data_IF_544534955828
#
_entry.id   IF_544534955828
#
_cell.length_a   1.000
_cell.length_b   1.000
_cell.length_c   1.000
_cell.angle_alpha   90.00
_cell.angle_beta   90.00
_cell.angle_gamma   90.00
#
_symmetry.space_group_name_H-M   'P 1'
#
loop_
_entity.id
_entity.type
_entity.pdbx_description
1 polymer ?
#
# COMPACT_ATOMS: atom_id res chain seq x y z
N UNK A 1 -1.27 -25.38 -21.91
CA UNK A 1 -2.15 -24.51 -22.96
C UNK A 1 -3.28 -24.58 -22.72
N UNK A 2 -3.79 -23.79 -21.53
CA UNK A 2 -5.99 -23.51 -21.18
C UNK A 2 -5.74 -22.17 -21.70
N UNK A 3 -6.85 -22.18 -22.34
CA UNK A 3 -7.06 -20.33 -22.96
C UNK A 3 -7.81 -19.88 -22.15
N UNK A 4 -6.76 -18.96 -21.52
CA UNK A 4 -7.92 -17.91 -20.45
C UNK A 4 -8.50 -17.24 -20.98
N UNK A 5 -9.50 -16.63 -21.51
CA UNK A 5 -10.47 -15.72 -21.78
C UNK A 5 -10.36 -14.43 -21.14
N UNK A 6 -9.33 -13.53 -21.66
CA UNK A 6 -10.00 -12.50 -20.94
C UNK A 6 -10.93 -11.37 -21.02
N UNK A 7 -11.49 -11.23 -19.93
CA UNK A 7 -12.24 -10.46 -19.59
C UNK A 7 -12.52 -9.32 -20.42
N UNK A 8 -13.12 -9.29 -21.32
CA UNK A 8 -12.65 -7.53 -22.28
C UNK A 8 -14.21 -6.92 -22.08
N UNK A 9 -13.83 -5.81 -20.71
CA UNK A 9 -14.02 -4.47 -20.05
C UNK A 9 -14.02 -4.19 -19.18
N UNK A 10 -13.10 -3.45 -19.22
CA UNK A 10 -12.52 -2.15 -18.36
C UNK A 10 -14.07 -0.99 -18.01
N UNK A 11 -14.21 -1.00 -16.86
CA UNK A 11 -15.58 0.00 -16.87
C UNK A 11 -15.36 1.14 -16.76
N UNK A 12 -16.62 1.55 -17.77
CA UNK A 12 -16.92 2.75 -18.98
C UNK A 12 -16.25 4.24 -17.08
N UNK A 13 -15.62 4.68 -17.47
CA UNK A 13 -15.65 6.05 -16.31
C UNK A 13 -16.76 6.98 -16.55
N UNK A 14 -16.74 6.86 -15.22
CA UNK A 14 -18.37 7.71 -14.59
C UNK A 14 -17.96 9.23 -14.81
N UNK A 15 -19.52 9.69 -15.01
CA UNK A 15 -18.69 11.39 -15.51
C UNK A 15 -18.56 11.96 -13.90
N UNK A 16 -17.95 12.85 -13.76
CA UNK A 16 -17.72 13.87 -12.51
C UNK A 16 -18.58 14.11 -11.87
N UNK A 17 -19.30 13.30 -10.86
CA UNK A 17 -20.46 13.57 -9.52
C UNK A 17 -19.52 14.16 -8.50
N UNK A 18 -20.31 15.36 -8.05
CA UNK A 18 -19.87 16.08 -6.93
C UNK A 18 -20.10 14.95 -5.71
N UNK A 19 -19.44 14.02 -5.41
CA UNK A 19 -20.03 12.82 -4.43
C UNK A 19 -19.89 14.24 -3.04
N UNK A 20 -20.93 13.87 -1.81
CA UNK A 20 -20.57 14.46 -0.94
C UNK A 20 -19.83 14.88 -0.42
N UNK A 21 -18.56 15.65 -0.53
CA UNK A 21 -17.70 15.49 0.68
C UNK A 21 -17.51 16.52 2.04
N UNK A 22 -19.22 17.16 2.25
CA UNK A 22 -19.04 17.23 3.74
C UNK A 22 -19.00 16.33 4.47
N UNK A 23 -20.07 15.04 4.05
CA UNK A 23 -20.15 13.74 5.27
C UNK A 23 -18.61 13.50 5.28
N UNK A 24 -17.23 13.42 4.80
CA UNK A 24 -16.58 13.05 4.77
C UNK A 24 -14.99 13.41 5.56
N UNK A 25 -15.67 15.21 5.79
CA UNK A 25 -14.75 16.13 6.18
C UNK A 25 -14.03 15.16 7.90
N UNK A 26 -15.32 14.87 8.87
CA UNK A 26 -15.01 14.69 10.15
C UNK A 26 -14.40 12.89 10.15
N UNK A 27 -14.47 12.31 9.30
CA UNK A 27 -13.81 10.35 8.89
C UNK A 27 -12.29 10.86 8.67
N UNK A 28 -11.77 11.60 8.60
CA UNK A 28 -10.24 11.45 8.16
C UNK A 28 -9.89 11.84 9.72
N UNK A 29 -10.81 12.44 11.10
CA UNK A 29 -10.47 13.28 12.41
C UNK A 29 -10.93 11.48 12.92
N UNK A 30 -11.40 11.18 12.51
CA UNK A 30 -12.25 9.78 13.23
C UNK A 30 -11.46 8.67 13.18
N UNK A 31 -10.37 8.21 11.93
CA UNK A 31 -9.73 6.81 11.93
C UNK A 31 -8.12 7.72 12.27
N UNK A 32 -7.88 9.05 12.06
CA UNK A 32 -5.95 9.41 12.98
C UNK A 32 -6.52 9.45 14.55
N UNK A 33 -7.66 10.10 14.87
CA UNK A 33 -7.71 9.66 16.49
C UNK A 33 -7.53 7.84 16.63
N UNK A 34 -8.28 7.50 15.86
CA UNK A 34 -8.64 5.60 16.11
C UNK A 34 -6.90 4.92 16.22
N UNK A 35 -6.62 5.40 14.98
CA UNK A 35 -4.77 4.91 14.84
C UNK A 35 -4.34 4.91 16.16
N UNK A 36 -4.42 6.47 16.59
CA UNK A 36 -3.37 6.82 17.75
C UNK A 36 -3.89 5.84 18.79
N UNK A 37 -5.02 6.13 18.93
CA UNK A 37 -5.81 5.52 20.28
C UNK A 37 -5.41 4.03 20.57
N UNK A 38 -5.61 2.93 19.46
CA UNK A 38 -5.51 1.70 19.50
C UNK A 38 -3.71 1.35 18.59
N UNK A 39 -2.83 2.37 18.63
CA UNK A 39 -1.90 1.84 18.30
C UNK A 39 -1.57 0.93 16.83
N UNK A 40 -2.45 1.71 15.89
CA UNK A 40 -1.61 1.63 14.27
C UNK A 40 -0.62 2.45 13.85
N UNK A 41 -0.79 4.08 14.19
CA UNK A 41 0.44 4.68 13.68
C UNK A 41 0.86 6.01 14.87
N UNK A 42 1.92 5.50 15.02
CA UNK A 42 2.21 7.20 16.28
C UNK A 42 3.06 8.04 15.38
N UNK A 43 3.01 9.34 15.46
CA UNK A 43 4.15 10.51 15.66
C UNK A 43 5.49 10.07 15.43
N UNK A 44 6.44 9.82 14.88
CA UNK A 44 7.83 9.59 15.14
C UNK A 44 8.62 10.35 15.76
N UNK A 45 9.16 10.11 16.53
CA UNK A 45 10.43 10.74 17.57
C UNK A 45 9.17 11.50 18.53
N UNK A 46 8.02 11.21 18.59
CA UNK A 46 6.89 12.12 19.35
C UNK A 46 7.75 12.81 20.29
N UNK A 47 8.55 11.94 21.34
CA UNK A 47 8.75 12.30 22.90
C UNK A 47 10.58 13.25 22.85
N UNK A 48 10.56 13.79 21.45
CA UNK A 48 11.42 14.68 20.71
C UNK A 48 10.64 15.84 20.38
N UNK A 49 9.67 15.70 20.12
CA UNK A 49 8.57 16.79 19.57
C UNK A 49 8.07 16.57 18.46
N UNK A 50 8.30 15.44 17.58
CA UNK A 50 7.89 14.50 16.49
C UNK A 50 9.04 15.47 15.44
N UNK A 51 9.30 14.10 14.25
CA UNK A 51 9.77 14.52 12.94
C UNK A 51 8.56 14.53 12.04
N UNK A 52 8.57 15.62 11.24
CA UNK A 52 7.27 16.37 10.57
C UNK A 52 6.93 15.25 9.08
N UNK A 53 6.33 14.37 9.01
CA UNK A 53 5.80 13.60 8.06
C UNK A 53 6.53 12.73 7.84
N UNK A 54 7.24 11.82 9.33
CA UNK A 54 7.38 10.82 9.10
C UNK A 54 6.54 10.01 10.07
N UNK A 55 6.75 8.76 10.38
CA UNK A 55 5.71 7.79 11.17
C UNK A 55 5.88 6.58 11.39
N UNK A 56 5.46 5.95 12.66
CA UNK A 56 6.14 4.89 13.03
C UNK A 56 4.67 3.68 13.24
N UNK A 57 4.62 2.59 12.76
CA UNK A 57 3.92 1.77 12.67
C UNK A 57 3.77 0.83 13.82
N UNK A 58 2.87 1.17 14.21
CA UNK A 58 2.49 0.56 15.77
C UNK A 58 2.02 -0.65 15.78
N UNK A 59 1.77 -1.83 17.08
CA UNK A 59 1.86 -3.45 17.24
C UNK A 59 0.37 -3.38 16.00
N UNK A 60 -0.33 -2.85 15.75
CA UNK A 60 -1.89 -3.08 15.14
C UNK A 60 -1.03 -2.98 13.82
N UNK A 61 -0.66 -1.39 13.45
CA UNK A 61 -0.28 -0.64 11.75
C UNK A 61 0.49 -1.81 11.36
N UNK A 62 1.68 -2.59 12.20
CA UNK A 62 2.66 -3.20 11.54
C UNK A 62 1.86 -4.35 10.81
N UNK A 63 1.43 -4.93 11.72
CA UNK A 63 0.45 -6.11 11.27
C UNK A 63 -0.15 -5.63 9.94
N UNK A 64 -0.95 -4.93 10.14
CA UNK A 64 -1.61 -4.01 8.83
C UNK A 64 -0.86 -3.86 7.55
N UNK A 65 0.15 -3.23 7.69
CA UNK A 65 0.79 -3.35 6.79
C UNK A 65 1.63 -4.00 6.35
N UNK A 66 1.83 -5.13 7.10
CA UNK A 66 2.29 -6.61 6.26
C UNK A 66 1.68 -7.44 5.90
N UNK A 67 -0.06 -7.25 6.25
CA UNK A 67 -0.69 -8.40 5.50
C UNK A 67 -0.99 -7.55 4.30
N UNK A 68 -1.54 -6.13 4.04
CA UNK A 68 -1.53 -5.59 2.74
C UNK A 68 -0.55 -5.83 1.72
N UNK A 69 1.14 -5.61 2.16
CA UNK A 69 2.71 -6.34 1.48
C UNK A 69 2.17 -7.67 1.15
N UNK A 70 1.65 -8.66 2.16
CA UNK A 70 1.72 -9.94 1.96
C UNK A 70 0.42 -10.10 0.68
N UNK A 71 -0.82 -9.69 0.69
CA UNK A 71 -1.66 -9.68 0.05
C UNK A 71 -1.02 -9.18 -1.43
N UNK A 72 -0.84 -8.17 -1.92
CA UNK A 72 0.15 -7.68 -2.65
C UNK A 72 1.12 -8.53 -3.27
N UNK A 73 1.81 -9.41 -2.88
CA UNK A 73 3.07 -10.23 -3.23
C UNK A 73 2.26 -11.10 -3.42
N UNK A 74 1.02 -11.88 -2.47
CA UNK A 74 0.79 -13.00 -3.01
C UNK A 74 0.06 -12.94 -4.41
N UNK A 75 -0.77 -11.39 -5.11
CA UNK A 75 -1.14 -11.70 -5.94
C UNK A 75 -0.33 -11.04 -7.21
N UNK A 76 0.72 -10.53 -6.72
CA UNK A 76 1.47 -10.20 -8.22
C UNK A 76 3.04 -11.37 -8.24
N UNK A 77 3.44 -12.08 -7.57
CA UNK A 77 4.29 -13.06 -7.52
C UNK A 77 4.15 -14.41 -7.20
N UNK A 78 3.29 -14.24 -5.97
CA UNK A 78 3.90 -15.98 -5.57
C UNK A 78 2.26 -16.85 -6.34
N UNK A 79 0.90 -15.94 -7.01
CA UNK A 79 0.17 -16.96 -7.63
C UNK A 79 0.13 -16.42 -9.02
N UNK A 80 1.43 -16.47 -9.20
CA UNK A 80 2.05 -15.71 -10.98
C UNK A 80 2.73 -16.69 -11.31
N UNK A 81 3.24 -17.18 -12.69
CA UNK A 81 4.50 -18.08 -13.21
C UNK A 81 5.45 -16.92 -13.99
N UNK A 82 4.30 -15.74 -14.22
CA UNK A 82 5.10 -14.54 -14.88
C UNK A 82 6.00 -13.68 -14.34
N UNK A 83 6.19 -13.58 -13.32
CA UNK A 83 6.72 -12.34 -12.12
C UNK A 83 7.78 -13.37 -10.97
N UNK A 84 8.71 -12.47 -11.10
CA UNK A 84 9.60 -13.14 -10.06
C UNK A 84 10.11 -11.78 -8.95
N UNK A 85 10.40 -12.05 -7.73
CA UNK A 85 11.11 -10.70 -6.83
C UNK A 85 12.06 -10.21 -6.71
N UNK A 86 12.58 -9.11 -6.45
CA UNK A 86 13.77 -8.71 -6.28
C UNK A 86 13.87 -7.81 -5.02
N UNK A 87 14.65 -7.81 -4.44
CA UNK A 87 15.34 -7.03 -2.99
C UNK A 87 16.55 -5.94 -3.65
N UNK A 88 16.72 -4.88 -4.65
CA UNK A 88 17.53 -3.76 -4.65
C UNK A 88 18.09 -2.96 -3.49
N UNK A 89 19.10 -2.06 -3.55
CA UNK A 89 19.75 -1.58 -2.39
C UNK A 89 18.93 -0.48 -2.43
N UNK A 90 18.86 0.23 -1.49
CA UNK A 90 18.38 1.83 -0.97
C UNK A 90 19.46 2.74 -1.54
N UNK A 91 20.64 2.65 -1.27
CA UNK A 91 21.91 3.47 -1.88
C UNK A 91 22.01 3.03 -3.15
N UNK A 92 22.14 4.41 -4.33
CA UNK A 92 22.67 3.78 -5.07
C UNK A 92 23.63 5.18 -5.32
N UNK A 93 24.57 4.79 -6.44
CA UNK A 93 25.54 5.96 -7.34
C UNK A 93 24.64 6.71 -8.14
N UNK A 94 25.42 8.21 -8.13
CA UNK A 94 24.73 8.93 -8.81
C UNK A 94 24.26 9.17 -10.39
N UNK A 95 25.15 7.96 -10.73
CA UNK A 95 25.29 7.25 -12.45
C UNK A 95 23.78 6.64 -12.66
N UNK A 96 23.27 6.17 -11.80
CA UNK A 96 21.95 5.40 -11.72
C UNK A 96 20.78 6.73 -11.48
N UNK A 97 21.24 7.64 -11.15
CA UNK A 97 19.81 8.82 -10.73
C UNK A 97 19.72 10.08 -12.22
N UNK A 98 21.09 10.06 -12.73
CA UNK A 98 21.80 11.01 -14.22
C UNK A 98 20.99 10.31 -15.16
N UNK A 99 21.19 8.92 -15.64
CA UNK A 99 20.54 8.00 -16.39
C UNK A 99 19.15 8.47 -16.65
N UNK A 100 18.46 7.82 -15.48
CA UNK A 100 16.69 7.93 -15.21
C UNK A 100 16.29 9.26 -15.28
N UNK A 101 17.41 10.55 -14.99
CA UNK A 101 17.21 11.91 -15.21
C UNK A 101 16.32 12.59 -13.73
N UNK A 102 16.55 11.49 -12.83
CA UNK A 102 15.49 12.11 -11.71
C UNK A 102 16.74 13.27 -11.07
N UNK A 103 18.47 13.52 -11.04
CA UNK A 103 18.98 14.32 -10.59
C UNK A 103 18.77 15.78 -11.78
N UNK A 104 17.97 15.64 -12.73
CA UNK A 104 18.10 16.86 -13.52
C UNK A 104 16.53 17.23 -13.44
N UNK A 105 15.57 16.25 -13.25
CA UNK A 105 13.41 16.40 -13.82
C UNK A 105 12.93 16.42 -12.20
N UNK A 106 13.65 15.77 -11.41
CA UNK A 106 12.61 15.14 -10.06
C UNK A 106 12.89 16.55 -9.17
N UNK A 107 12.20 17.30 -9.15
CA UNK A 107 12.19 18.72 -8.88
C UNK A 107 10.95 19.40 -8.71
N UNK A 108 10.59 20.14 -7.37
CA UNK A 108 9.48 21.30 -7.37
C UNK A 108 9.59 22.34 -7.44
N UNK A 109 8.96 23.15 -7.68
CA UNK A 109 9.10 24.68 -7.68
C UNK A 109 8.74 24.93 -6.57
N UNK A 110 9.65 25.74 -5.33
CA UNK A 110 9.83 26.31 -4.27
C UNK A 110 9.89 27.79 -4.54
N UNK A 111 8.92 28.12 -3.80
CA UNK A 111 9.08 29.46 -2.94
C UNK A 111 8.67 29.87 -1.81
N UNK A 112 9.34 30.59 -1.43
CA UNK A 112 9.13 31.08 0.19
C UNK A 112 8.56 32.68 0.14
N UNK A 113 7.51 33.07 1.45
CA UNK A 113 6.55 33.60 1.33
C UNK A 113 7.19 34.84 2.34
N UNK A 114 7.96 35.95 1.53
CA UNK A 114 8.48 36.81 2.21
C UNK A 114 8.03 37.61 3.44
N UNK A 115 6.79 37.46 3.37
CA UNK A 115 6.09 37.60 5.42
C UNK A 115 6.09 36.66 6.52
N UNK A 116 6.35 35.46 6.35
CA UNK A 116 6.16 34.53 7.39
C UNK A 116 7.31 33.58 7.19
N UNK A 117 7.64 33.79 5.88
CA UNK A 117 9.00 33.07 5.69
C UNK A 117 8.63 31.21 5.34
N UNK A 118 7.67 30.88 5.44
CA UNK A 118 7.03 29.18 5.01
C UNK A 118 7.50 29.39 3.80
N UNK A 119 7.42 27.61 3.61
CA UNK A 119 7.95 27.18 2.16
C UNK A 119 6.50 26.65 1.65
N UNK A 120 6.56 26.95 0.31
CA UNK A 120 5.55 25.86 -0.73
C UNK A 120 5.87 26.08 -1.84
N UNK A 121 5.14 24.86 -2.37
CA UNK A 121 5.24 24.33 -4.06
C UNK A 121 4.41 25.69 -4.37
N UNK A 122 5.29 26.10 -5.49
CA UNK A 122 4.36 27.25 -6.21
C UNK A 122 3.07 26.81 -7.09
N UNK A 123 2.90 25.35 -7.28
CA UNK A 123 1.72 25.00 -8.26
C UNK A 123 0.78 24.63 -7.60
N UNK A 124 0.67 24.57 -6.31
CA UNK A 124 -0.01 24.35 -5.21
C UNK A 124 -0.91 25.68 -4.17
N UNK A 125 -0.07 26.85 -4.57
CA UNK A 125 -0.70 28.05 -4.08
C UNK A 125 -1.56 28.83 -4.70
N UNK A 126 -2.73 28.96 -4.90
CA UNK A 126 -3.38 30.06 -5.81
C UNK A 126 -3.01 31.43 -5.52
N UNK A 127 -1.54 32.10 -5.53
CA UNK A 127 -0.60 33.09 -5.17
C UNK A 127 -0.88 33.69 -4.02
N UNK A 128 -1.28 32.86 -2.71
CA UNK A 128 -1.88 33.61 -1.48
C UNK A 128 -1.41 32.79 -0.37
N UNK A 129 -0.19 33.02 0.36
CA UNK A 129 0.29 32.43 1.49
C UNK A 129 -0.80 31.78 2.18
N UNK A 130 -1.08 30.48 2.41
CA UNK A 130 -2.00 29.66 3.18
C UNK A 130 -1.77 29.78 4.87
N UNK A 131 -0.75 30.30 4.84
CA UNK A 131 -0.60 30.53 6.58
C UNK A 131 -0.49 31.94 7.22
N UNK A 132 -0.55 32.81 6.34
CA UNK A 132 -0.45 34.40 6.39
C UNK A 132 -1.04 35.33 5.71
N UNK A 133 -1.59 34.79 4.41
CA UNK A 133 -2.50 35.58 3.92
C UNK A 133 -1.64 36.68 2.62
N UNK A 134 -0.52 36.36 2.67
CA UNK A 134 0.75 37.30 1.94
C UNK A 134 1.03 36.89 0.23
N UNK A 135 0.86 38.09 -0.82
CA UNK A 135 0.48 37.34 -2.19
C UNK A 135 2.54 38.02 -2.44
N UNK A 136 3.26 38.36 -0.91
CA UNK A 136 4.26 38.30 -1.95
C UNK A 136 5.11 36.93 -1.40
N UNK A 137 5.82 36.74 -2.52
CA UNK A 137 6.92 35.55 -2.73
C UNK A 137 8.00 35.66 -3.61
N UNK A 138 8.95 34.79 -2.96
CA UNK A 138 10.55 35.01 -3.89
C UNK A 138 10.15 34.03 -4.93
N UNK A 139 11.09 34.87 -5.63
CA UNK A 139 10.85 33.67 -7.48
C UNK A 139 10.78 32.06 -7.23
N UNK A 140 10.50 31.54 -8.42
CA UNK A 140 10.48 29.86 -7.67
C UNK A 140 11.74 29.57 -7.85
N UNK A 141 12.30 28.86 -7.47
CA UNK A 141 13.15 27.83 -7.62
C UNK A 141 13.16 26.06 -7.35
N UNK A 142 13.54 25.49 -8.62
CA UNK A 142 14.44 24.00 -8.34
C UNK A 142 14.45 23.56 -7.21
N UNK A 143 13.61 22.71 -6.54
CA UNK A 143 14.48 21.99 -4.96
C UNK A 143 14.11 20.70 -5.54
N UNK A 144 14.98 20.02 -5.82
CA UNK A 144 15.50 18.03 -5.53
C UNK A 144 14.73 17.57 -4.65
N UNK A 145 14.42 16.48 -5.17
CA UNK A 145 13.17 16.01 -3.78
C UNK A 145 14.26 14.67 -3.63
N UNK A 146 15.19 14.79 -3.77
CA UNK A 146 16.55 13.66 -3.41
C UNK A 146 16.80 13.59 -2.29
N UNK A 147 17.24 12.81 -1.71
CA UNK A 147 17.72 13.18 -0.82
C UNK A 147 19.24 12.40 -0.55
N UNK A 148 20.24 13.16 -0.65
CA UNK A 148 21.60 13.03 -0.45
C UNK A 148 22.61 12.69 0.63
N UNK A 149 23.55 11.83 0.62
CA UNK A 149 24.28 11.35 1.74
C UNK A 149 25.68 11.09 0.64
N UNK A 150 26.25 10.49 2.09
CA UNK A 150 27.87 10.63 1.63
C UNK A 150 28.46 8.33 2.22
N UNK A 151 28.82 7.50 1.55
CA UNK A 151 29.08 6.49 1.62
C UNK A 151 30.53 6.23 1.93
N UNK A 152 30.90 6.11 3.10
CA UNK A 152 32.76 6.24 3.28
C UNK A 152 32.98 7.46 4.74
N UNK A 153 33.99 7.41 5.09
CA UNK A 153 34.07 8.13 6.01
C UNK A 153 35.00 9.56 5.81
N UNK A 154 34.76 9.82 4.17
CA UNK A 154 35.02 11.01 3.64
C UNK A 154 33.95 11.77 2.84
N UNK A 155 33.57 13.05 3.11
CA UNK A 155 32.25 13.81 2.50
C UNK A 155 33.22 14.47 1.00
N UNK A 156 33.50 13.60 0.28
CA UNK A 156 33.81 14.39 -1.07
C UNK A 156 32.78 13.86 -2.08
N UNK A 157 32.92 14.58 -3.29
CA UNK A 157 32.16 13.94 -4.47
C UNK A 157 31.99 12.97 -5.09
N UNK A 158 33.28 11.80 -4.57
CA UNK A 158 33.30 10.32 -4.64
C UNK A 158 32.53 9.66 -3.94
N UNK A 159 32.48 10.31 -2.59
CA UNK A 159 31.79 9.39 -1.65
C UNK A 159 29.95 9.54 -1.73
N UNK A 160 29.51 10.25 -2.77
CA UNK A 160 28.30 10.86 -2.98
C UNK A 160 27.09 9.37 -3.34
N UNK A 161 26.41 9.42 -2.44
CA UNK A 161 25.07 8.86 -2.48
C UNK A 161 23.91 9.06 -2.62
N UNK A 162 22.50 8.32 -3.14
CA UNK A 162 21.64 8.99 -2.79
C UNK A 162 20.32 7.95 -2.30
N UNK A 163 19.86 7.97 -1.33
CA UNK A 163 18.33 7.23 -1.02
C UNK A 163 17.45 7.19 -1.78
N UNK A 164 17.29 6.25 -2.85
CA UNK A 164 16.38 5.81 -4.21
C UNK A 164 15.17 6.50 -3.76
N UNK A 165 14.06 7.36 -4.49
CA UNK A 165 12.78 7.86 -4.60
C UNK A 165 12.13 7.25 -5.06
N UNK A 166 12.20 6.15 -5.35
CA UNK A 166 11.56 4.88 -5.57
C UNK A 166 12.53 3.58 -6.01
N UNK A 167 11.50 2.55 -6.52
CA UNK A 167 11.61 1.12 -6.35
C UNK A 167 12.27 0.48 -7.86
N UNK A 168 11.55 1.34 -8.88
CA UNK A 168 11.48 1.06 -10.43
C UNK A 168 13.26 0.87 -11.11
N UNK A 169 13.85 1.79 -10.59
CA UNK A 169 15.40 2.01 -11.17
C UNK A 169 16.26 0.19 -10.88
N UNK A 170 15.95 0.57 -9.76
CA UNK A 170 16.69 -1.24 -8.78
C UNK A 170 16.19 -2.05 -10.15
N UNK A 171 15.42 -2.24 -10.25
CA UNK A 171 14.47 -3.35 -11.29
C UNK A 171 15.44 -3.43 -12.94
N UNK A 172 15.17 -2.09 -13.52
CA UNK A 172 15.86 -1.45 -14.31
C UNK A 172 17.31 -1.87 -14.72
N UNK A 173 18.15 -2.07 -13.96
CA UNK A 173 19.67 -2.41 -13.61
C UNK A 173 19.87 -3.70 -13.14
N UNK A 174 19.02 -4.02 -13.09
CA UNK A 174 18.45 -5.68 -12.78
C UNK A 174 18.32 -6.46 -13.95
N UNK A 175 17.66 -5.85 -14.94
CA UNK A 175 17.04 -6.55 -15.67
C UNK A 175 17.60 -7.75 -16.76
N UNK A 176 18.91 -7.17 -16.51
CA UNK A 176 20.03 -9.17 -17.69
C UNK A 176 19.96 -9.52 -16.60
N UNK A 177 20.31 -9.38 -15.19
CA UNK A 177 20.84 -10.65 -14.33
C UNK A 177 19.39 -11.28 -13.74
N UNK A 178 18.22 -10.74 -13.91
CA UNK A 178 16.91 -11.38 -13.53
C UNK A 178 16.60 -12.35 -14.80
N UNK A 179 16.65 -11.71 -16.10
CA UNK A 179 16.55 -12.35 -17.48
C UNK A 179 17.21 -13.45 -17.30
N UNK A 180 19.00 -13.42 -17.19
CA UNK A 180 19.84 -14.75 -17.22
C UNK A 180 19.73 -15.82 -16.08
N UNK A 181 19.38 -15.62 -14.94
CA UNK A 181 19.00 -16.44 -13.89
C UNK A 181 17.87 -16.84 -13.44
N UNK A 182 17.03 -16.59 -14.10
CA UNK A 182 15.18 -17.05 -13.92
C UNK A 182 14.77 -17.64 -15.23
N UNK A 183 15.51 -17.63 -16.48
CA UNK A 183 15.11 -17.57 -17.45
C UNK A 183 14.13 -17.53 -18.43
N UNK A 184 13.22 -16.67 -17.48
CA UNK A 184 11.90 -15.78 -17.84
C UNK A 184 12.13 -15.42 -19.31
N UNK A 185 11.19 -14.97 -20.10
CA UNK A 185 10.59 -14.58 -21.18
C UNK A 185 9.95 -13.23 -21.74
N UNK A 186 9.60 -12.40 -22.10
CA UNK A 186 8.66 -10.97 -22.24
C UNK A 186 7.95 -12.00 -22.78
N UNK A 187 6.33 -11.91 -22.39
CA UNK A 187 6.02 -10.73 -21.04
C UNK A 187 6.20 -11.68 -19.66
N UNK A 188 6.97 -11.33 -18.75
CA UNK A 188 7.39 -11.25 -17.47
C UNK A 188 7.58 -10.08 -16.26
N UNK A 189 7.51 -10.14 -15.65
CA UNK A 189 7.50 -8.76 -14.32
C UNK A 189 9.02 -9.15 -13.65
N UNK A 190 9.27 -7.79 -12.99
CA UNK A 190 10.62 -8.26 -11.88
C UNK A 190 9.70 -7.46 -10.85
N UNK A 191 9.16 -7.71 -9.59
CA UNK A 191 8.22 -6.85 -8.27
C UNK A 191 9.24 -6.85 -6.83
N UNK A 192 8.90 -5.61 -6.63
CA UNK A 192 9.40 -5.39 -5.25
C UNK A 192 8.59 -4.69 -4.22
N UNK A 193 8.82 -4.82 -3.33
CA UNK A 193 8.52 -4.03 -2.24
C UNK A 193 9.73 -3.67 -1.32
N UNK A 194 9.69 -1.99 -0.96
CA UNK A 194 10.81 -1.79 0.03
C UNK A 194 10.36 0.00 -0.15
N UNK A 195 11.31 0.10 0.76
CA UNK A 195 11.36 1.21 1.20
C UNK A 195 11.75 2.57 0.11
N UNK A 196 11.44 3.66 -0.22
CA UNK A 196 11.68 4.59 -1.05
C UNK A 196 11.29 6.27 0.18
N UNK A 197 12.16 7.15 -0.61
CA UNK A 197 12.55 8.70 -0.20
C UNK A 197 12.25 9.93 -0.55
N UNK A 198 11.55 10.57 -0.37
CA UNK A 198 11.42 11.96 -1.30
C UNK A 198 11.24 13.16 -0.26
N UNK A 199 11.87 14.06 -0.18
CA UNK A 199 12.78 15.16 0.01
C UNK A 199 10.83 16.24 0.27
N UNK A 200 9.92 16.23 0.29
CA UNK A 200 8.89 16.64 0.23
C UNK A 200 8.84 18.07 0.91
N UNK A 201 8.35 18.78 -0.04
CA UNK A 201 8.10 20.31 0.76
C UNK A 201 7.15 20.50 1.37
N UNK A 202 6.11 19.98 1.18
CA UNK A 202 4.90 19.97 1.88
C UNK A 202 3.92 18.67 2.06
N UNK A 203 4.54 18.01 2.60
CA UNK A 203 3.69 16.70 3.41
C UNK A 203 2.35 17.09 4.08
N UNK A 204 1.31 16.34 3.44
CA UNK A 204 0.14 16.55 4.08
C UNK A 204 -0.76 15.10 4.44
N UNK A 205 -2.08 15.08 4.58
CA UNK A 205 -2.75 14.38 4.83
C UNK A 205 -2.66 12.92 5.67
N UNK A 206 -1.93 13.32 6.75
CA UNK A 206 -1.05 12.16 7.39
C UNK A 206 -0.34 11.08 6.98
N UNK A 207 -0.59 10.31 6.64
CA UNK A 207 0.54 8.78 5.69
C UNK A 207 0.02 8.48 4.86
N UNK A 208 -0.71 9.78 3.91
CA UNK A 208 -1.06 9.59 2.42
C UNK A 208 0.59 10.47 1.70
N UNK A 209 1.27 11.15 2.88
CA UNK A 209 2.22 11.83 1.57
C UNK A 209 3.21 11.68 2.61
N UNK A 210 4.41 11.13 2.85
CA UNK A 210 5.42 11.35 3.96
C UNK A 210 6.86 11.16 3.04
N UNK A 211 7.68 11.71 3.72
CA UNK A 211 8.95 11.55 3.31
C UNK A 211 9.57 10.00 3.10
N UNK A 212 9.55 9.37 4.01
CA UNK A 212 9.72 7.99 4.30
C UNK A 212 8.89 7.57 3.68
N UNK A 213 8.45 6.11 2.81
CA UNK A 213 6.93 5.66 2.43
C UNK A 213 8.09 4.19 2.03
N UNK A 214 6.53 3.26 1.49
CA UNK A 214 7.20 2.23 1.04
C UNK A 214 6.64 1.49 -0.11
N UNK A 215 7.00 1.16 -0.87
CA UNK A 215 6.29 1.41 -2.49
C UNK A 215 5.60 -0.12 -2.52
N UNK A 216 4.78 -1.04 -3.26
CA UNK A 216 4.52 -1.81 -3.82
C UNK A 216 4.51 -1.90 -5.52
N UNK A 217 5.86 -2.22 -6.10
CA UNK A 217 6.21 -1.81 -7.40
C UNK A 217 6.44 -3.10 -8.25
N UNK A 218 5.98 -3.14 -9.59
CA UNK A 218 6.35 -4.16 -10.52
C UNK A 218 6.97 -3.13 -12.00
N UNK A 219 7.67 -3.88 -12.89
CA UNK A 219 8.41 -3.50 -13.52
C UNK A 219 7.61 -4.91 -14.65
N UNK A 220 6.63 -4.94 -15.83
CA UNK A 220 6.20 -5.86 -16.45
C UNK A 220 6.79 -5.79 -18.11
N UNK A 221 8.00 -6.58 -18.00
CA UNK A 221 8.64 -6.54 -19.29
C UNK A 221 7.60 -6.90 -20.93
N UNK A 222 7.68 -6.35 -21.78
CA UNK A 222 6.75 -6.93 -22.59
C UNK A 222 7.27 -7.01 -24.02
N UNK A 223 6.87 -7.66 -25.19
CA UNK A 223 7.29 -7.30 -26.23
C UNK A 223 6.13 -5.79 -27.40
N UNK A 224 7.02 -4.80 -27.77
CA UNK A 224 6.56 -3.58 -27.60
C UNK A 224 4.97 -3.62 -28.58
N UNK A 225 4.62 -4.37 -29.28
CA UNK A 225 3.68 -4.77 -30.06
C UNK A 225 2.62 -5.42 -29.27
N UNK A 226 2.70 -5.62 -28.20
CA UNK A 226 1.48 -5.83 -26.91
C UNK A 226 1.42 -4.89 -25.67
N UNK A 227 2.21 -3.84 -25.69
CA UNK A 227 2.13 -2.99 -24.47
C UNK A 227 1.06 -2.54 -24.26
N UNK A 228 0.48 -2.21 -25.37
CA UNK A 228 -1.38 -1.64 -25.06
C UNK A 228 -2.30 -2.51 -24.29
N UNK A 229 -1.73 -3.63 -24.85
CA UNK A 229 -3.03 -4.98 -23.98
C UNK A 229 -2.88 -5.49 -22.75
N UNK A 230 -1.35 -4.93 -22.62
CA UNK A 230 -0.81 -5.72 -20.89
C UNK A 230 -0.92 -3.90 -20.31
N UNK A 231 -1.15 -2.93 -20.57
CA UNK A 231 -1.38 -1.71 -20.11
C UNK A 231 -2.85 -2.38 -19.66
N UNK A 232 -3.57 -1.98 -20.68
CA UNK A 232 -5.34 -2.69 -20.16
C UNK A 232 -5.37 -3.72 -19.08
N UNK A 233 -4.84 -4.88 -19.06
CA UNK A 233 -4.63 -6.05 -18.57
C UNK A 233 -4.52 -5.44 -16.89
N UNK A 234 -3.36 -4.58 -16.77
CA UNK A 234 -3.03 -4.39 -15.64
C UNK A 234 -3.84 -3.22 -14.60
N UNK A 235 -4.12 -2.37 -15.41
CA UNK A 235 -5.16 -1.57 -15.07
C UNK A 235 -6.10 -2.96 -14.86
N UNK A 236 -7.19 -3.38 -15.37
CA UNK A 236 -8.31 -4.41 -15.02
C UNK A 236 -7.74 -5.01 -13.56
N UNK A 237 -6.66 -5.58 -13.69
CA UNK A 237 -6.25 -6.39 -12.28
C UNK A 237 -6.07 -5.80 -10.93
N UNK A 238 -5.30 -4.57 -11.01
CA UNK A 238 -4.84 -4.04 -10.48
C UNK A 238 -6.47 -3.27 -10.08
N UNK A 239 -6.97 -2.56 -10.21
CA UNK A 239 -8.86 -1.89 -9.80
C UNK A 239 -8.92 -3.17 -8.78
N UNK A 240 -9.25 -4.21 -9.53
CA UNK A 240 -10.24 -5.41 -9.26
C UNK A 240 -9.03 -6.20 -8.09
N UNK A 241 -7.88 -5.96 -7.52
CA UNK A 241 -7.64 -5.96 -5.93
C UNK A 241 -7.46 -5.74 -5.28
N UNK A 242 -8.12 -4.11 -5.23
CA UNK A 242 -8.87 -3.30 -4.21
C UNK A 242 -10.21 -3.57 -3.89
N UNK A 243 -10.87 -4.62 -5.19
CA UNK A 243 -12.22 -4.78 -5.37
C UNK A 243 -12.33 -5.97 -4.40
N UNK A 244 -11.70 -6.81 -4.54
CA UNK A 244 -11.61 -7.90 -3.66
C UNK A 244 -11.05 -7.84 -2.52
N UNK A 245 -10.72 -7.00 -2.14
CA UNK A 245 -10.21 -6.20 -0.96
C UNK A 245 -10.90 -5.95 0.02
N UNK A 246 -12.10 -5.77 -0.54
CA UNK A 246 -13.25 -4.96 0.27
C UNK A 246 -13.54 -3.72 0.15
N UNK A 247 -12.68 -2.99 -0.76
CA UNK A 247 -12.75 -1.36 -1.27
C UNK A 247 -14.38 -1.41 -1.88
N UNK A 248 -15.27 -0.73 -1.68
CA UNK A 248 -16.70 -1.16 -2.77
C UNK A 248 -16.56 -0.05 -3.72
N UNK A 249 -16.63 -0.37 -4.94
CA UNK A 249 -16.42 0.09 -6.20
C UNK A 249 -17.06 1.66 -6.33
N UNK A 250 -18.01 2.11 -5.55
CA UNK A 250 -18.40 3.50 -5.49
C UNK A 250 -17.14 4.45 -4.77
N UNK A 251 -15.70 3.78 -4.47
CA UNK A 251 -15.11 4.58 -3.36
C UNK A 251 -13.60 4.14 -4.18
N UNK A 252 -13.84 3.91 -5.46
CA UNK A 252 -12.83 3.62 -5.86
C UNK A 252 -12.97 4.10 -7.73
N UNK A 253 -12.00 4.30 -8.70
CA UNK A 253 -12.28 4.57 -9.98
C UNK A 253 -11.03 4.61 -10.87
N UNK A 254 -11.19 4.30 -12.35
CA UNK A 254 -9.81 4.29 -13.30
C UNK A 254 -9.94 5.71 -13.80
N UNK A 255 -8.60 6.64 -13.49
CA UNK A 255 -8.61 7.88 -14.29
C UNK A 255 -7.37 7.40 -15.07
N UNK A 256 -7.77 7.73 -16.73
CA UNK A 256 -6.94 7.93 -17.44
C UNK A 256 -6.31 9.33 -17.76
N UNK A 257 -4.75 9.89 -17.62
CA UNK A 257 -4.25 10.78 -17.94
C UNK A 257 -4.18 11.38 -18.95
N UNK A 258 -4.76 12.78 -19.61
CA UNK A 258 -4.39 13.28 -20.84
C UNK A 258 -3.32 13.36 -21.38
N UNK A 259 -2.75 13.54 -22.98
CA UNK A 259 -1.52 13.61 -23.53
C UNK A 259 -0.94 14.37 -22.65
N UNK A 260 -1.28 15.65 -21.93
CA UNK A 260 -0.84 17.22 -21.80
C UNK A 260 -0.19 16.76 -20.27
N UNK A 261 -0.71 15.89 -19.49
CA UNK A 261 -0.15 15.22 -18.01
C UNK A 261 0.88 14.33 -18.04
N UNK A 262 0.86 13.47 -19.35
CA UNK A 262 2.09 12.52 -19.42
C UNK A 262 3.62 13.06 -19.24
N UNK A 263 3.93 12.23 -18.41
CA UNK A 263 5.65 12.26 -18.33
C UNK A 263 6.31 12.41 -19.30
N UNK A 264 7.27 12.57 -19.78
CA UNK A 264 8.32 11.92 -21.46
C UNK A 264 8.82 10.92 -21.42
N UNK A 265 8.53 10.24 -20.55
CA UNK A 265 9.38 8.50 -20.94
C UNK A 265 7.85 7.72 -21.33
N UNK A 266 6.87 8.30 -20.69
CA UNK A 266 4.91 7.71 -20.82
C UNK A 266 4.55 7.27 -22.26
N UNK A 267 3.92 6.55 -22.65
CA UNK A 267 2.89 6.65 -23.84
C UNK A 267 1.97 6.38 -23.22
N UNK A 268 1.61 6.17 -21.83
CA UNK A 268 0.26 6.18 -21.42
C UNK A 268 0.15 6.36 -20.33
N UNK A 269 -0.64 6.36 -18.98
CA UNK A 269 -0.81 6.64 -17.76
C UNK A 269 -2.08 6.24 -17.20
N UNK A 270 -2.31 5.79 -16.33
CA UNK A 270 -3.85 5.82 -15.75
C UNK A 270 -3.63 5.54 -14.28
N UNK A 271 -4.67 5.75 -13.20
CA UNK A 271 -4.52 6.10 -12.02
C UNK A 271 -5.69 5.03 -11.59
N UNK A 272 -5.52 4.13 -10.48
CA UNK A 272 -6.30 3.99 -9.96
C UNK A 272 -6.84 4.83 -8.74
N UNK A 273 -7.85 5.95 -8.64
CA UNK A 273 -8.07 6.88 -7.65
C UNK A 273 -9.08 6.02 -6.81
N UNK A 274 -9.06 6.88 -4.87
CA UNK A 274 -9.70 6.39 -4.01
C UNK A 274 -10.02 7.72 -3.99
N UNK A 275 -11.78 7.74 -3.31
CA UNK A 275 -12.27 9.03 -3.00
C UNK A 275 -11.72 9.06 -1.41
N UNK A 276 -11.08 9.68 -0.96
CA UNK A 276 -10.30 10.40 0.05
C UNK A 276 -11.39 11.00 0.91
N UNK A 277 -11.05 11.71 2.14
CA UNK A 277 -11.53 12.29 2.73
C UNK A 277 -11.89 14.12 2.06
N UNK A 278 -10.67 14.39 1.30
CA UNK A 278 -10.78 15.75 0.25
C UNK A 278 -11.26 15.63 -1.03
N UNK A 279 -11.38 14.47 -0.86
CA UNK A 279 -12.18 13.68 -2.71
C UNK A 279 -11.22 13.01 -3.71
N UNK A 280 -11.29 12.70 -4.73
CA UNK A 280 -10.74 11.72 -5.40
C UNK A 280 -9.14 12.43 -5.80
N UNK A 281 -8.15 11.13 -5.12
CA UNK A 281 -6.71 11.71 -6.02
C UNK A 281 -6.31 10.17 -5.55
N UNK A 282 -5.10 9.71 -6.16
CA UNK A 282 -4.04 8.74 -6.68
C UNK A 282 -3.89 7.80 -5.55
N UNK A 283 -4.43 6.34 -5.59
CA UNK A 283 -3.76 5.56 -4.48
C UNK A 283 -3.03 4.88 -5.72
N UNK A 284 -3.09 4.12 -6.51
CA UNK A 284 -1.82 3.82 -7.65
C UNK A 284 -1.79 3.89 -8.97
N UNK A 285 -0.77 3.87 -9.30
CA UNK A 285 -0.41 4.28 -10.80
C UNK A 285 -0.15 3.28 -11.46
N UNK A 286 -0.60 3.16 -12.91
CA UNK A 286 -0.11 2.09 -13.92
C UNK A 286 0.46 3.29 -15.10
N UNK A 287 1.98 2.70 -15.25
CA UNK A 287 2.18 3.60 -16.49
C UNK A 287 2.39 2.64 -17.58
N UNK A 288 2.41 2.99 -18.89
CA UNK A 288 3.42 2.80 -20.33
C UNK A 288 4.65 3.22 -20.28
N UNK A 289 5.74 3.17 -19.75
CA UNK A 289 6.51 3.58 -19.81
C UNK A 289 7.64 3.34 -21.13
N UNK A 290 7.25 3.10 -21.86
CA UNK A 290 7.82 2.03 -23.31
C UNK A 290 8.93 1.40 -23.47
N UNK A 291 10.77 1.39 -23.85
CA UNK A 291 11.37 1.27 -23.97
C UNK A 291 12.41 2.14 -23.31
N UNK A 292 11.92 3.62 -22.41
CA UNK A 292 12.86 4.54 -22.09
C UNK A 292 13.82 4.38 -21.02
N UNK A 293 13.75 3.52 -19.82
CA UNK A 293 14.49 3.25 -18.90
C UNK A 293 15.49 2.55 -19.06
N UNK A 294 15.20 1.31 -19.74
CA UNK A 294 16.00 0.21 -20.07
C UNK A 294 17.07 1.02 -21.42
N UNK A 295 16.71 1.60 -22.55
CA UNK A 295 17.42 2.42 -23.29
C UNK A 295 18.44 3.17 -22.55
N UNK A 296 18.01 4.35 -21.47
CA UNK A 296 18.19 5.49 -21.12
C UNK A 296 19.91 4.66 -20.29
N UNK A 297 19.34 3.55 -19.27
CA UNK A 297 20.48 2.60 -18.38
C UNK A 297 21.56 2.04 -19.75
N UNK A 298 21.38 1.52 -20.31
CA UNK A 298 21.77 0.88 -21.41
C UNK A 298 22.92 1.76 -22.14
N UNK A 299 22.74 2.99 -22.39
CA UNK A 299 23.19 4.09 -23.15
C UNK A 299 24.47 4.62 -22.28
N UNK A 300 23.78 4.87 -20.80
CA UNK A 300 24.56 5.48 -19.77
C UNK A 300 25.74 4.32 -19.17
N UNK A 301 25.27 3.33 -19.36
CA UNK A 301 26.58 2.15 -18.65
C UNK A 301 26.99 1.51 -19.71
N UNK A 302 26.85 1.47 -21.05
CA UNK A 302 27.19 0.50 -22.19
C UNK A 302 27.31 -0.50 -22.15
N UNK A 303 25.75 -1.51 -21.29
CA UNK A 303 25.21 -2.80 -21.33
C UNK A 303 24.44 -2.83 -22.43
N UNK A 304 24.10 -4.02 -22.83
CA UNK A 304 22.90 -4.54 -23.62
C UNK A 304 21.79 -4.66 -22.48
N UNK A 305 20.76 -3.87 -22.64
CA UNK A 305 19.66 -4.14 -21.75
C UNK A 305 18.52 -4.72 -22.86
N UNK A 306 18.68 -5.50 -24.04
CA UNK A 306 17.63 -5.98 -24.90
C UNK A 306 17.25 -7.42 -24.85
N UNK A 307 16.20 -8.23 -24.97
CA UNK A 307 15.96 -9.51 -25.06
C UNK A 307 16.28 -9.77 -26.78
N UNK A 308 16.84 -11.02 -26.65
CA UNK A 308 16.75 -11.88 -27.92
C UNK A 308 15.69 -12.74 -28.18
N UNK A 309 14.78 -12.89 -28.59
CA UNK A 309 13.57 -13.92 -28.94
C UNK A 309 14.29 -15.02 -30.26
N UNK A 310 14.30 -15.71 -29.52
CA UNK A 310 14.94 -16.93 -30.57
C UNK A 310 14.16 -17.47 -31.48
N UNK A 311 12.45 -17.60 -31.33
CA UNK A 311 11.53 -18.03 -31.99
C UNK A 311 11.56 -17.15 -33.19
N UNK A 312 11.04 -15.90 -32.91
CA UNK A 312 11.28 -14.86 -34.41
C UNK A 312 12.91 -14.42 -34.76
N UNK A 313 13.82 -14.44 -33.81
CA UNK A 313 15.23 -14.78 -34.49
C UNK A 313 15.23 -13.00 -34.32
N UNK A 314 14.79 -12.66 -33.23
CA UNK A 314 15.22 -10.85 -33.55
C UNK A 314 15.51 -10.43 -32.17
N UNK A 315 15.34 -9.21 -32.10
CA UNK A 315 16.05 -8.52 -30.91
C UNK A 315 15.38 -7.32 -30.44
N UNK A 316 14.84 -7.01 -29.41
CA UNK A 316 14.22 -5.48 -29.34
C UNK A 316 14.56 -5.21 -27.27
N UNK A 317 14.61 -4.01 -27.66
CA UNK A 317 14.06 -3.43 -26.08
C UNK A 317 12.66 -3.43 -25.62
N UNK A 318 12.41 -4.28 -24.84
CA UNK A 318 11.31 -4.31 -24.19
C UNK A 318 10.26 -2.99 -23.19
N UNK A 319 9.23 -3.00 -23.92
CA UNK A 319 8.37 -1.88 -23.33
C UNK A 319 8.00 -1.97 -22.28
N UNK A 320 7.83 -1.79 -21.07
CA UNK A 320 7.83 -1.88 -19.59
C UNK A 320 6.35 -0.98 -19.04
N UNK A 321 5.44 -2.08 -18.65
CA UNK A 321 4.35 -1.68 -18.04
C UNK A 321 4.49 -1.52 -16.30
N UNK A 322 3.94 -0.74 -15.81
CA UNK A 322 4.66 -0.31 -14.21
C UNK A 322 3.33 0.18 -13.36
N UNK A 323 2.90 -1.14 -12.79
CA UNK A 323 1.89 -0.74 -11.44
C UNK A 323 2.77 -0.57 -10.64
N UNK A 324 2.33 0.58 -9.95
CA UNK A 324 3.33 1.08 -8.85
C UNK A 324 2.16 1.55 -7.67
N UNK A 325 1.82 1.12 -6.38
CA UNK A 325 1.62 1.59 -4.98
C UNK A 325 2.01 2.03 -4.21
N UNK A 326 1.89 3.47 -3.15
CA UNK A 326 2.19 3.43 -1.95
C UNK A 326 1.73 2.11 -0.79
N UNK A 327 2.19 1.36 0.13
CA UNK A 327 1.55 0.41 0.74
C UNK A 327 1.28 0.99 2.50
N UNK A 328 1.76 2.20 2.08
CA UNK A 328 1.53 2.89 3.32
C UNK A 328 -0.15 3.80 3.25
N UNK A 329 -0.05 4.54 2.02
CA UNK A 329 -1.28 4.45 1.15
C UNK A 329 -2.31 3.92 0.78
N UNK A 330 -1.75 2.81 0.55
CA UNK A 330 -2.85 1.45 0.24
C UNK A 330 -3.90 1.12 1.79
N UNK A 331 -2.70 1.34 2.40
CA UNK A 331 -2.80 0.65 4.01
C UNK A 331 -3.53 2.17 4.42
N UNK A 332 -3.46 3.36 4.75
CA UNK A 332 -4.62 4.65 4.53
C UNK A 332 -5.99 4.00 4.01
N UNK A 333 -6.09 3.89 2.79
CA UNK A 333 -6.95 4.07 1.80
C UNK A 333 -7.93 2.56 2.42
N UNK A 334 -7.61 1.50 2.77
CA UNK A 334 -8.30 0.36 3.31
C UNK A 334 -8.94 0.42 4.89
N UNK A 335 -7.86 1.63 5.71
CA UNK A 335 -8.87 2.43 6.97
C UNK A 335 -9.75 3.19 6.59
N UNK A 336 -9.44 3.97 6.24
CA UNK A 336 -10.89 4.93 5.30
C UNK A 336 -12.54 4.07 5.25
N UNK A 337 -11.79 3.32 3.97
CA UNK A 337 -12.96 2.61 3.35
C UNK A 337 -13.39 1.28 4.53
N UNK A 338 -12.63 0.88 5.67
CA UNK A 338 -13.52 0.23 6.31
C UNK A 338 -14.11 0.56 8.07
N UNK A 339 -13.68 2.18 8.35
CA UNK A 339 -14.41 2.44 9.23
C UNK A 339 -15.68 2.65 9.08
N UNK A 340 -16.40 2.18 9.84
CA UNK A 340 -17.92 1.97 10.10
C UNK A 340 -18.03 2.86 11.48
N UNK A 341 -19.48 2.96 11.89
CA UNK A 341 -20.21 2.74 12.78
C UNK A 341 -21.89 3.13 12.98
N UNK A 342 -21.84 1.69 13.86
CA UNK A 342 -23.23 1.22 14.03
C UNK A 342 -23.80 1.11 15.28
N UNK A 343 -25.34 0.65 15.44
CA UNK A 343 -25.71 0.17 16.75
C UNK A 343 -26.11 -1.20 17.02
N UNK A 344 -25.39 -1.75 18.24
CA UNK A 344 -25.46 -2.72 18.44
C UNK A 344 -26.52 -3.15 20.01
N UNK A 345 -27.85 -3.57 20.37
CA UNK A 345 -28.23 -3.26 21.53
C UNK A 345 -28.55 -1.96 21.97
N UNK A 346 -28.43 -1.12 21.36
CA UNK A 346 -28.82 0.05 21.78
C UNK A 346 -27.80 0.82 21.97
N UNK A 347 -26.83 0.65 21.73
CA UNK A 347 -25.23 1.12 22.13
C UNK A 347 -24.47 1.36 20.67
N UNK A 348 -23.86 2.71 20.49
CA UNK A 348 -23.22 2.74 19.54
C UNK A 348 -21.59 2.09 19.37
N UNK A 349 -21.65 1.45 18.12
CA UNK A 349 -20.05 0.99 18.42
C UNK A 349 -19.56 0.97 16.96
N UNK A 350 -18.10 1.86 17.18
CA UNK A 350 -17.08 1.85 16.15
C UNK A 350 -16.54 0.36 15.60
N UNK A 351 -16.23 -0.05 14.29
CA UNK A 351 -15.34 -0.77 13.91
C UNK A 351 -14.72 -0.71 13.00
N UNK A 352 -13.55 -1.27 12.25
CA UNK A 352 -13.08 -1.62 11.66
C UNK A 352 -13.38 -2.64 10.69
N UNK A 353 -14.30 -2.95 9.76
CA UNK A 353 -14.73 -3.64 8.26
C UNK A 353 -13.88 -4.17 7.59
N UNK A 354 -12.56 -4.57 7.91
CA UNK A 354 -11.52 -4.72 7.29
C UNK A 354 -11.81 -6.30 6.69
N UNK A 355 -11.28 -6.37 5.60
CA UNK A 355 -11.15 -8.05 4.62
C UNK A 355 -10.63 -9.19 5.63
N UNK A 356 -11.01 -9.95 5.93
CA UNK A 356 -10.36 -10.80 7.14
C UNK A 356 -8.42 -11.46 7.20
N UNK A 357 -7.72 -11.44 5.42
CA UNK A 357 -6.61 -11.43 4.99
C UNK A 357 -5.95 -9.77 5.16
N UNK A 358 -6.29 -9.01 5.41
CA UNK A 358 -6.00 -7.74 6.37
C UNK A 358 -6.44 -7.37 7.79
N UNK A 359 -6.98 -7.83 8.18
CA UNK A 359 -7.31 -7.49 9.59
C UNK A 359 -5.42 -7.71 10.85
N UNK A 360 -5.17 -6.62 11.30
CA UNK A 360 -4.33 -7.24 12.17
C UNK A 360 -4.28 -8.19 13.27
N UNK A 361 -5.24 -8.29 13.17
CA UNK A 361 -5.60 -9.89 14.37
C UNK A 361 -6.61 -10.52 13.81
N UNK A 362 -6.59 -11.52 13.44
CA UNK A 362 -7.76 -12.56 12.59
C UNK A 362 -8.64 -12.78 13.14
N UNK A 363 -8.24 -13.60 14.79
CA UNK A 363 -8.76 -14.30 15.79
C UNK A 363 -8.49 -13.33 17.10
N UNK A 364 -9.85 -13.04 17.65
CA UNK A 364 -9.48 -12.73 19.29
C UNK A 364 -9.87 -13.65 20.17
N UNK A 365 -9.03 -14.84 21.09
CA UNK A 365 -9.06 -15.61 22.18
C UNK A 365 -10.01 -15.13 23.44
N UNK A 366 -10.75 -15.09 23.37
CA UNK A 366 -11.76 -14.57 25.06
C UNK A 366 -12.14 -15.51 25.50
N UNK A 367 -11.45 -15.44 27.29
CA UNK A 367 -11.92 -16.59 27.84
C UNK A 367 -13.50 -16.12 28.52
N UNK A 368 -14.66 -16.27 28.62
CA UNK A 368 -15.52 -15.40 29.10
C UNK A 368 -15.38 -14.80 30.79
N UNK A 369 -14.70 -15.76 31.38
CA UNK A 369 -14.52 -14.66 32.92
C UNK A 369 -12.86 -15.14 33.05
N UNK A 370 -12.20 -14.53 33.83
CA UNK A 370 -10.46 -14.41 34.16
C UNK A 370 -10.81 -15.98 35.34
N UNK A 371 -11.50 -16.85 35.52
CA UNK A 371 -11.22 -17.69 36.59
C UNK A 371 -10.53 -19.05 36.10
N UNK A 372 -9.41 -19.04 36.76
CA UNK A 372 -8.69 -20.65 36.36
C UNK A 372 -9.20 -21.78 35.96
N UNK A 373 -9.74 -21.95 36.21
CA UNK A 373 -10.63 -23.12 35.71
C UNK A 373 -11.00 -23.22 33.65
N UNK A 374 -11.11 -21.65 33.12
CA UNK A 374 -11.36 -21.63 31.73
C UNK A 374 -9.70 -21.11 31.24
N UNK A 375 -8.73 -20.61 32.02
CA UNK A 375 -7.46 -20.12 31.46
C UNK A 375 -6.80 -21.68 30.73
N UNK A 376 -6.70 -22.71 31.32
CA UNK A 376 -6.01 -23.73 30.16
C UNK A 376 -6.66 -23.96 29.33
N UNK A 377 -8.09 -24.12 29.20
CA UNK A 377 -8.84 -24.29 27.96
C UNK A 377 -8.43 -23.13 27.04
N UNK A 378 -8.51 -21.82 27.19
CA UNK A 378 -8.08 -20.62 26.17
C UNK A 378 -7.09 -20.78 26.12
N UNK A 379 -5.59 -21.22 26.82
CA UNK A 379 -4.75 -21.24 26.44
C UNK A 379 -4.41 -22.38 25.11
N UNK A 380 -5.02 -23.53 25.47
CA UNK A 380 -4.56 -24.43 24.36
C UNK A 380 -5.61 -24.27 23.07
N UNK A 381 -6.34 -23.85 23.35
CA UNK A 381 -6.88 -22.89 21.97
C UNK A 381 -6.46 -22.00 21.24
N UNK A 382 -5.52 -21.11 22.03
CA UNK A 382 -4.90 -19.96 21.39
C UNK A 382 -3.83 -20.72 20.74
N UNK A 383 -3.11 -21.70 21.60
CA UNK A 383 -1.67 -22.20 20.93
C UNK A 383 -2.27 -23.23 19.72
N UNK A 384 -3.26 -23.48 19.88
CA UNK A 384 -3.83 -24.04 18.25
C UNK A 384 -3.85 -23.23 16.90
N UNK A 385 -4.55 -22.08 17.19
CA UNK A 385 -5.12 -21.41 16.01
C UNK A 385 -3.39 -20.35 16.00
N UNK A 386 -2.20 -19.70 16.87
CA UNK A 386 -1.40 -19.10 16.62
C UNK A 386 -0.54 -19.73 15.77
N UNK A 387 0.16 -20.93 15.34
CA UNK A 387 0.24 -21.16 13.88
C UNK A 387 -0.37 -20.61 12.71
N UNK A 388 -1.47 -20.42 12.52
CA UNK A 388 -2.03 -20.28 11.54
C UNK A 388 -2.98 -18.25 11.24
N UNK A 389 -3.10 -18.06 12.25
CA UNK A 389 -3.46 -16.55 12.87
C UNK A 389 -3.11 -16.10 13.51
N UNK A 390 -2.84 -14.49 13.61
CA UNK A 390 -2.52 -13.56 14.09
C UNK A 390 -3.83 -13.36 15.23
N UNK A 391 -3.56 -13.95 16.49
CA UNK A 391 -4.21 -13.94 17.74
C UNK A 391 -3.91 -13.20 18.36
N UNK A 392 -5.35 -12.56 19.07
CA UNK A 392 -5.07 -11.24 20.41
C UNK A 392 -6.10 -11.90 21.61
N UNK A 393 -5.03 -12.29 22.45
CA UNK A 393 -5.40 -12.90 23.73
C UNK A 393 -5.93 -11.68 25.13
N UNK A 394 -7.21 -11.76 25.18
CA UNK A 394 -7.78 -10.61 26.22
C UNK A 394 -9.13 -11.10 27.42
N UNK A 395 -8.05 -10.99 28.53
CA UNK A 395 -9.07 -11.22 29.66
C UNK A 395 -9.49 -10.06 30.83
N UNK A 396 -9.65 -8.75 29.84
CA UNK A 396 -9.46 -7.45 30.74
C UNK A 396 -10.77 -7.39 30.45
N UNK A 397 -11.47 -6.62 31.61
CA UNK A 397 -12.76 -6.52 31.99
C UNK A 397 -13.90 -7.33 31.15
N UNK A 398 -15.30 -6.49 30.66
CA UNK A 398 -16.25 -7.83 30.79
C UNK A 398 -16.20 -8.18 29.00
N UNK A 399 -16.67 -9.40 28.71
CA UNK A 399 -16.82 -9.91 27.32
C UNK A 399 -17.39 -8.66 26.25
N UNK A 400 -18.43 -8.11 26.71
CA UNK A 400 -18.80 -7.18 25.82
C UNK A 400 -17.79 -6.18 25.85
N UNK A 401 -17.08 -5.57 26.19
CA UNK A 401 -16.05 -4.37 26.33
C UNK A 401 -14.89 -4.95 25.50
N UNK A 402 -15.04 -6.29 25.73
CA UNK A 402 -13.60 -6.90 24.77
C UNK A 402 -14.12 -7.29 23.20
N UNK A 403 -15.24 -7.64 23.19
CA UNK A 403 -15.73 -7.65 21.47
C UNK A 403 -16.09 -6.34 21.06
N UNK A 404 -15.87 -4.85 21.98
CA UNK A 404 -16.04 -3.79 21.35
C UNK A 404 -14.54 -3.62 20.86
N UNK A 405 -13.23 -3.81 21.68
CA UNK A 405 -11.90 -3.63 21.42
C UNK A 405 -11.43 -4.12 20.25
N UNK A 406 -12.02 -5.43 20.27
CA UNK A 406 -11.57 -5.94 18.76
C UNK A 406 -12.38 -6.32 17.21
N UNK A 407 -14.14 -5.34 17.59
CA UNK A 407 -14.33 -4.85 16.69
C UNK A 407 -14.06 -3.32 16.25
N UNK A 408 -13.30 -2.44 17.05
CA UNK A 408 -12.89 -1.25 17.08
C UNK A 408 -11.46 -1.62 15.94
N UNK A 409 -10.65 -2.96 16.30
CA UNK A 409 -9.31 -3.06 15.16
C UNK A 409 -9.44 -3.53 14.72
N UNK A 410 -11.03 -4.25 14.23
CA UNK A 410 -10.74 -4.99 13.12
C UNK A 410 -10.55 -6.31 12.83
N UNK A 411 -10.77 -6.92 13.83
CA UNK A 411 -10.98 -8.31 13.92
C UNK A 411 -11.82 -9.45 14.07
N UNK A 412 -12.03 -10.22 12.45
CA UNK A 412 -13.24 -10.62 12.22
C UNK A 412 -13.73 -11.78 13.10
N UNK A 413 -12.92 -12.26 13.51
CA UNK A 413 -14.05 -13.79 14.26
C UNK A 413 -13.34 -13.36 15.69
N UNK A 414 -14.46 -13.51 17.28
CA UNK A 414 -13.93 -13.61 18.11
C UNK A 414 -14.18 -15.17 18.90
N UNK A 415 -13.50 -16.15 19.04
CA UNK A 415 -13.63 -17.31 20.02
C UNK A 415 -13.89 -16.69 21.48
N UNK A 416 -15.05 -17.33 22.28
CA UNK A 416 -15.40 -17.36 23.22
C UNK A 416 -15.42 -18.83 23.81
N UNK A 417 -14.78 -18.67 24.74
CA UNK A 417 -14.21 -20.31 26.31
C UNK A 417 -15.02 -19.99 26.88
N UNK A 418 -16.32 -20.08 27.13
CA UNK A 418 -17.09 -20.48 28.69
C UNK A 418 -17.21 -21.55 29.51
N UNK A 419 -17.98 -21.26 30.26
CA UNK A 419 -18.22 -22.78 31.05
C UNK A 419 -19.16 -24.18 30.34
N UNK A 420 -19.60 -23.93 29.50
CA UNK A 420 -20.44 -25.12 28.69
C UNK A 420 -19.09 -25.56 27.95
N UNK A 421 -18.27 -24.89 27.50
CA UNK A 421 -16.70 -24.72 26.52
C UNK A 421 -16.07 -26.22 27.16
N UNK A 422 -15.99 -26.42 28.92
CA UNK A 422 -15.26 -27.32 29.41
C UNK A 422 -16.39 -28.61 29.69
N UNK A 423 -16.98 -29.13 29.20
CA UNK A 423 -18.32 -29.78 29.12
C UNK A 423 -18.64 -30.61 28.39
N UNK A 424 -18.83 -29.51 27.02
CA UNK A 424 -19.14 -30.05 25.81
C UNK A 424 -18.03 -30.18 24.56
N UNK A 425 -16.85 -29.07 25.08
CA UNK A 425 -15.75 -29.01 23.94
C UNK A 425 -15.75 -28.34 22.99
N UNK A 426 -16.51 -27.44 23.21
CA UNK A 426 -17.14 -26.51 21.64
C UNK A 426 -16.73 -25.15 22.25
N UNK A 427 -16.71 -24.20 21.42
CA UNK A 427 -16.85 -22.75 21.93
C UNK A 427 -17.00 -22.15 20.47
N UNK A 428 -17.69 -20.70 21.28
CA UNK A 428 -18.36 -19.74 20.60
C UNK A 428 -17.57 -18.85 19.70
N UNK A 429 -18.09 -19.12 18.38
CA UNK A 429 -17.44 -17.99 17.53
C UNK A 429 -18.64 -16.82 16.90
N UNK A 430 -18.23 -15.22 17.73
CA UNK A 430 -18.76 -14.32 17.04
C UNK A 430 -18.00 -13.75 15.74
N UNK A 431 -18.55 -13.32 14.86
CA UNK A 431 -18.33 -12.87 13.53
C UNK A 431 -18.69 -11.12 14.07
N UNK A 432 -17.79 -10.43 13.39
CA UNK A 432 -17.58 -8.85 14.00
C UNK A 432 -18.69 -8.27 12.96
N UNK A 433 -18.99 -8.51 12.02
CA UNK A 433 -19.98 -7.74 10.82
C UNK A 433 -21.23 -7.89 11.16
N UNK A 434 -21.06 -9.16 11.42
CA UNK A 434 -22.94 -9.67 11.47
C UNK A 434 -23.74 -9.94 13.24
N UNK A 435 -22.15 -9.58 13.97
CA UNK A 435 -22.71 -10.05 15.54
C UNK A 435 -23.13 -11.61 15.81
N UNK A 436 -23.33 -12.06 14.91
CA UNK A 436 -23.76 -13.71 15.37
C UNK A 436 -23.16 -14.81 15.85
N UNK A 437 -23.25 -15.39 16.49
CA UNK A 437 -22.51 -16.50 17.37
C UNK A 437 -23.15 -17.81 17.10
N UNK A 438 -21.81 -18.45 16.62
CA UNK A 438 -21.96 -20.13 16.54
C UNK A 438 -21.24 -20.81 17.62
N UNK A 439 -21.96 -22.02 17.94
CA UNK A 439 -21.33 -22.74 18.87
C UNK A 439 -20.69 -23.87 17.85
N UNK A 440 -19.35 -23.99 18.10
CA UNK A 440 -18.02 -24.89 17.20
C UNK A 440 -18.05 -25.91 18.14
N UNK A 441 -17.30 -26.72 17.78
CA UNK A 441 -16.45 -28.41 18.34
C UNK A 441 -14.65 -27.75 18.09
N UNK A 442 -14.10 -27.99 19.43
CA UNK A 442 -12.63 -26.95 19.44
C UNK A 442 -11.90 -27.82 18.12
N UNK A 443 -12.25 -29.00 17.86
CA UNK A 443 -11.57 -30.36 17.58
C UNK A 443 -11.73 -29.67 15.79
N UNK A 444 -13.02 -29.41 15.46
CA UNK A 444 -13.21 -28.31 13.74
C UNK A 444 -13.09 -27.07 14.14
N UNK A 445 -12.29 -26.44 14.65
CA UNK A 445 -12.50 -24.60 14.91
C UNK A 445 -11.55 -24.37 13.80
N UNK A 446 -10.49 -24.82 13.85
CA UNK A 446 -8.98 -24.71 12.97
C UNK A 446 -9.30 -24.95 11.45
N UNK A 447 -10.43 -25.99 10.99
CA UNK A 447 -10.89 -25.69 9.85
C UNK A 447 -12.01 -24.87 9.20
N UNK A 448 -12.78 -24.56 10.25
CA UNK A 448 -13.92 -24.19 10.03
C UNK A 448 -13.52 -22.22 9.96
N UNK A 449 -12.21 -21.80 11.14
CA UNK A 449 -11.57 -20.58 11.03
C UNK A 449 -10.92 -20.48 9.25
N UNK A 450 -10.44 -21.60 8.66
CA UNK A 450 -9.53 -21.63 7.73
C UNK A 450 -10.63 -21.25 6.54
N UNK A 451 -11.76 -22.01 6.28
CA UNK A 451 -12.97 -22.38 5.53
C UNK A 451 -13.21 -20.30 5.54
N UNK A 452 -13.42 -19.92 6.37
CA UNK A 452 -14.01 -18.36 6.50
C UNK A 452 -12.85 -17.86 5.76
N UNK A 453 -11.64 -17.81 6.15
CA UNK A 453 -10.66 -17.15 5.13
C UNK A 453 -10.21 -17.32 4.30
N UNK A 454 -10.54 -18.30 3.51
CA UNK A 454 -10.67 -19.02 2.25
C UNK A 454 -11.71 -18.55 1.14
N UNK A 455 -13.04 -18.20 2.01
CA UNK A 455 -14.24 -17.60 1.38
C UNK A 455 -14.58 -16.19 1.43
N UNK A 456 -13.45 -15.32 2.01
CA UNK A 456 -13.37 -14.56 2.26
C UNK A 456 -12.70 -13.20 1.40
#
# INVERSE_FOLDING_TARGET
MSDQEVPNTAPDVAPDGDADTADRSDLMEKVVGLCKRRGFIFQSAEIYGGFRSTYDYGPLGVNLLRNVKNAWWEAMVQCRDDVVGLDASILSPPAVWEASGHLSNFSDPLVDCMKCHQRWREDKIEGVCPSCGSTEFTEPRAFNLMFKTHAGPIEDEGAVAYLRPETAQGMFINFANVLQTTRKKPPFGIAQVGKSFRNEITPQNFVFRTREFEQMEMEYFVPPAEAQTWFEYWLAERFNWYLRLGIPESEIRLRHHEASELAHYAAGVADVEFLFPWGWDELEGIANRSDFDLKAHGEASGEKLEYYDQTANERYVPHVIEPAAGATRTMMAFLLSAYSEDEVGGESRTLLKLHPKLAPYQVGVLPLSKKETLEPLARSVLAMLQPHFMCDYDTTQSIGKRYRRQDEVGTPWCVTIDFDSLEDGAVTVRDRDTTEQVRIPIDGLLAELRRRMDEA
#
